data_IF_649429160315
#
_entry.id   IF_649429160315
#
_cell.length_a   1.000
_cell.length_b   1.000
_cell.length_c   1.000
_cell.angle_alpha   90.00
_cell.angle_beta   90.00
_cell.angle_gamma   90.00
#
_symmetry.space_group_name_H-M   'P 1'
#
loop_
_entity.id
_entity.type
_entity.pdbx_description
1 polymer ?
#
# COMPACT_ATOMS: atom_id res chain seq x y z
N UNK A 1 5.99 25.37 -2.94
CA UNK A 1 6.26 24.51 -4.69
C UNK A 1 4.43 23.82 -4.81
N UNK A 2 4.48 23.76 -6.29
CA UNK A 2 3.04 23.54 -6.34
C UNK A 2 3.28 21.85 -7.18
N UNK A 3 2.55 21.20 -6.50
CA UNK A 3 2.16 19.93 -7.28
C UNK A 3 1.19 19.87 -8.36
N UNK A 4 1.75 19.29 -9.63
CA UNK A 4 0.99 19.38 -10.57
C UNK A 4 0.97 17.79 -11.32
N UNK A 5 -0.63 18.10 -12.22
CA UNK A 5 -0.80 16.31 -12.63
C UNK A 5 -1.10 16.98 -14.32
N UNK A 6 -0.46 16.86 -15.42
CA UNK A 6 -0.82 16.82 -16.60
C UNK A 6 -1.64 15.62 -16.94
N UNK A 7 -2.71 15.60 -17.88
CA UNK A 7 -3.37 14.66 -18.38
C UNK A 7 -3.51 15.35 -19.85
N UNK A 8 -2.59 14.31 -20.59
CA UNK A 8 -2.44 14.85 -22.39
C UNK A 8 -4.23 14.93 -22.92
N UNK A 9 -4.04 16.12 -23.15
CA UNK A 9 -3.65 16.91 -24.21
C UNK A 9 -3.79 18.09 -23.61
N UNK A 10 -4.08 18.37 -22.19
CA UNK A 10 -4.65 19.64 -20.96
C UNK A 10 -3.12 20.01 -21.24
N UNK A 11 -2.76 21.43 -20.64
CA UNK A 11 -1.75 21.98 -19.73
C UNK A 11 -1.95 20.82 -18.03
N UNK A 12 -0.55 21.23 -17.54
CA UNK A 12 -0.59 20.64 -16.05
C UNK A 12 -1.86 21.19 -15.12
N UNK A 13 -2.67 20.97 -14.22
CA UNK A 13 -3.58 20.91 -13.58
C UNK A 13 -2.30 21.18 -12.05
N UNK A 14 -2.63 22.13 -11.07
CA UNK A 14 -2.36 22.09 -9.96
C UNK A 14 -3.01 21.07 -8.78
N UNK A 15 -2.40 20.79 -8.10
CA UNK A 15 -3.16 19.55 -7.09
C UNK A 15 -2.80 19.94 -5.66
N UNK A 16 -3.35 20.72 -5.06
CA UNK A 16 -3.08 20.96 -3.88
C UNK A 16 -3.66 19.64 -2.79
N UNK A 17 -3.08 20.01 -1.34
CA UNK A 17 -2.41 19.04 -0.45
C UNK A 17 -3.63 18.49 0.39
N UNK A 18 -5.15 18.25 -0.71
CA UNK A 18 -5.87 18.08 -0.11
C UNK A 18 -6.62 17.54 -1.22
N UNK A 19 -8.45 17.83 -0.91
CA UNK A 19 -9.37 17.11 -2.39
C UNK A 19 -8.84 17.66 -3.53
N UNK A 20 -8.44 17.44 -4.81
CA UNK A 20 -8.36 17.99 -6.13
C UNK A 20 -9.69 17.13 -6.98
N UNK A 21 -10.58 18.40 -7.30
CA UNK A 21 -11.51 17.56 -8.17
C UNK A 21 -11.68 17.83 -9.88
N UNK A 22 -11.23 16.92 -10.82
CA UNK A 22 -11.29 17.17 -12.12
C UNK A 22 -12.31 16.24 -12.51
N UNK A 23 -12.79 17.45 -13.17
CA UNK A 23 -14.49 17.03 -14.05
C UNK A 23 -14.24 16.73 -15.82
N UNK A 24 -14.31 15.64 -16.16
CA UNK A 24 -14.37 15.53 -17.43
C UNK A 24 -15.89 15.74 -18.36
N UNK A 25 -15.53 16.65 -19.10
CA UNK A 25 -17.15 17.08 -19.26
C UNK A 25 -17.48 16.24 -20.88
N UNK A 26 -16.10 15.06 -21.27
CA UNK A 26 -16.07 14.03 -22.35
C UNK A 26 -16.43 12.65 -21.98
N UNK A 27 -17.40 12.29 -22.41
CA UNK A 27 -16.91 10.74 -21.85
C UNK A 27 -15.77 9.84 -22.61
N UNK A 28 -16.00 9.91 -23.39
CA UNK A 28 -14.73 9.38 -24.46
C UNK A 28 -13.78 9.75 -23.89
N UNK A 29 -13.55 11.04 -23.77
CA UNK A 29 -12.12 11.04 -22.78
C UNK A 29 -11.78 10.86 -21.32
N UNK A 30 -12.44 11.01 -20.69
CA UNK A 30 -13.04 10.36 -19.46
C UNK A 30 -12.83 9.01 -19.24
N UNK A 31 -13.31 8.04 -20.16
CA UNK A 31 -13.05 6.87 -20.57
C UNK A 31 -11.71 6.25 -20.97
N UNK A 32 -11.04 6.97 -22.05
CA UNK A 32 -9.93 6.95 -22.47
C UNK A 32 -8.72 7.36 -21.46
N UNK A 33 -8.93 7.81 -20.20
CA UNK A 33 -8.10 8.43 -19.10
C UNK A 33 -8.33 6.69 -18.34
N UNK A 34 -9.34 6.50 -17.77
CA UNK A 34 -9.75 5.20 -17.30
C UNK A 34 -8.94 3.99 -17.59
N UNK A 35 -9.18 3.93 -18.84
CA UNK A 35 -8.64 2.44 -19.13
C UNK A 35 -7.13 2.51 -19.20
N UNK A 36 -6.18 4.18 -19.77
CA UNK A 36 -5.10 4.21 -19.71
C UNK A 36 -4.48 4.04 -17.99
N UNK A 37 -5.33 4.48 -17.41
CA UNK A 37 -4.72 4.22 -16.05
C UNK A 37 -4.80 2.81 -15.46
N UNK A 38 -5.78 1.99 -15.76
CA UNK A 38 -6.08 1.00 -15.74
C UNK A 38 -4.73 -0.36 -16.14
N UNK A 39 -4.63 0.43 -17.32
CA UNK A 39 -3.14 -0.07 -17.97
C UNK A 39 -1.71 0.08 -17.59
N UNK A 40 -1.62 1.23 -17.13
CA UNK A 40 -0.68 1.72 -15.99
C UNK A 40 -0.38 0.85 -14.37
N UNK A 41 -1.63 0.69 -13.93
CA UNK A 41 -1.62 0.02 -12.91
C UNK A 41 -1.64 -1.84 -12.99
N UNK A 42 -2.07 -1.68 -14.02
CA UNK A 42 -1.11 -3.18 -14.40
C UNK A 42 0.11 -3.76 -15.08
N UNK A 43 0.74 -2.73 -15.02
CA UNK A 43 2.38 -2.48 -15.83
C UNK A 43 2.17 -2.72 -17.23
N UNK A 44 1.21 -2.52 -17.97
CA UNK A 44 0.75 -2.86 -19.36
C UNK A 44 1.47 -1.78 -20.06
N UNK A 45 1.53 -0.91 -19.81
CA UNK A 45 2.38 -0.12 -20.41
C UNK A 45 4.00 0.48 -19.64
N UNK A 46 4.85 0.86 -20.66
CA UNK A 46 6.64 0.29 -20.47
C UNK A 46 6.79 1.84 -19.90
N UNK A 47 8.08 2.02 -19.01
CA UNK A 47 8.30 3.41 -19.24
C UNK A 47 8.30 4.32 -20.44
N UNK A 48 9.20 3.90 -21.18
CA UNK A 48 9.23 4.74 -22.68
C UNK A 48 8.25 4.72 -23.73
N UNK A 49 6.68 4.62 -23.03
CA UNK A 49 5.59 4.59 -24.09
C UNK A 49 5.13 5.86 -23.98
N UNK A 50 5.74 6.58 -25.64
CA UNK A 50 4.73 8.10 -25.70
C UNK A 50 3.41 8.13 -25.58
N UNK A 51 2.57 7.05 -25.17
CA UNK A 51 1.59 7.25 -24.71
C UNK A 51 0.90 7.27 -23.49
N UNK A 52 2.07 7.59 -22.20
CA UNK A 52 1.69 8.02 -20.78
C UNK A 52 0.86 9.49 -21.16
N UNK A 53 -0.19 9.42 -20.27
CA UNK A 53 -1.59 10.42 -20.64
C UNK A 53 -1.18 11.40 -19.21
N UNK A 54 -0.73 10.70 -18.26
CA UNK A 54 -0.83 10.84 -16.98
C UNK A 54 0.82 11.08 -16.59
N UNK A 55 1.61 12.58 -16.49
CA UNK A 55 2.81 13.05 -15.39
C UNK A 55 1.83 13.63 -14.51
N UNK A 56 2.78 13.07 -12.90
CA UNK A 56 3.00 13.59 -11.72
C UNK A 56 4.42 14.45 -11.69
N UNK A 57 4.50 15.86 -11.60
CA UNK A 57 5.49 16.63 -11.52
C UNK A 57 5.52 16.83 -10.02
N UNK A 58 6.17 16.63 -9.22
CA UNK A 58 6.42 17.02 -8.27
C UNK A 58 7.57 18.06 -8.10
N UNK A 59 8.09 18.21 -9.16
CA UNK A 59 9.41 19.17 -8.76
C UNK A 59 9.77 19.33 -9.88
N UNK A 60 10.95 20.63 -10.23
CA UNK A 60 11.15 21.30 -11.61
C UNK A 60 12.53 20.61 -11.95
N UNK A 61 13.25 19.59 -10.64
CA UNK A 61 14.80 19.47 -11.35
C UNK A 61 14.27 18.08 -10.93
N UNK A 62 13.12 17.34 -11.20
CA UNK A 62 13.48 15.91 -10.65
C UNK A 62 12.40 15.06 -12.05
N UNK A 63 13.40 14.79 -13.20
CA UNK A 63 12.57 14.52 -14.43
C UNK A 63 12.32 12.69 -13.87
N UNK A 64 11.03 12.45 -13.83
CA UNK A 64 10.73 11.16 -13.38
C UNK A 64 10.99 10.15 -12.40
N UNK A 65 11.15 10.34 -10.77
CA UNK A 65 10.86 9.85 -10.19
C UNK A 65 9.25 9.66 -9.63
N UNK A 66 8.47 9.41 -10.40
CA UNK A 66 7.18 8.46 -10.39
C UNK A 66 7.59 7.27 -10.16
N UNK A 67 7.79 6.56 -8.55
CA UNK A 67 7.77 5.48 -8.49
C UNK A 67 5.68 5.26 -8.58
N UNK A 68 5.67 4.67 -10.03
CA UNK A 68 4.09 3.95 -9.93
C UNK A 68 3.46 2.89 -8.39
N UNK A 69 4.25 3.03 -7.85
CA UNK A 69 4.05 2.41 -6.21
C UNK A 69 3.56 3.51 -5.45
N UNK A 70 3.74 4.43 -5.39
CA UNK A 70 3.23 5.43 -4.87
C UNK A 70 1.28 6.37 -4.94
N UNK A 71 1.33 5.38 -6.61
CA UNK A 71 -0.27 6.07 -6.25
C UNK A 71 -1.13 4.82 -6.37
N UNK A 72 -1.91 5.10 -5.80
CA UNK A 72 -3.13 4.35 -5.70
C UNK A 72 -4.67 4.37 -6.50
N UNK A 73 -4.73 3.35 -7.16
CA UNK A 73 -5.92 4.05 -8.24
C UNK A 73 -7.15 3.56 -8.11
N UNK A 74 -8.30 3.86 -6.93
CA UNK A 74 -9.61 3.27 -6.30
C UNK A 74 -10.45 3.54 -7.33
N UNK A 75 -11.02 2.52 -8.29
CA UNK A 75 -12.21 3.05 -9.12
C UNK A 75 -13.78 2.17 -8.54
N UNK A 76 -13.63 1.20 -7.60
CA UNK A 76 -14.60 0.60 -6.69
C UNK A 76 -14.25 0.68 -5.29
N UNK A 77 -14.94 1.39 -4.95
CA UNK A 77 -15.29 1.61 -2.96
C UNK A 77 -15.51 0.51 -2.53
N UNK A 78 -16.28 -0.41 -3.12
CA UNK A 78 -16.77 -1.66 -2.55
C UNK A 78 -16.32 -3.10 -2.55
N UNK A 79 -15.19 -3.33 -3.59
CA UNK A 79 -14.03 -3.74 -3.63
C UNK A 79 -12.67 -3.54 -2.82
N UNK A 80 -12.44 -2.43 -2.64
CA UNK A 80 -11.16 -2.19 -2.38
C UNK A 80 -10.61 -2.66 -0.85
N UNK A 81 -9.57 -3.59 -0.90
CA UNK A 81 -9.35 -4.20 0.16
C UNK A 81 -8.61 -3.42 0.74
N UNK A 82 -8.93 -2.85 2.02
CA UNK A 82 -8.46 -2.03 3.05
C UNK A 82 -7.39 -3.22 4.09
N UNK A 83 -7.59 -4.02 4.31
CA UNK A 83 -6.94 -5.08 4.95
C UNK A 83 -6.14 -6.01 4.11
N UNK A 84 -5.75 -5.55 2.82
CA UNK A 84 -4.60 -6.16 2.21
C UNK A 84 -3.35 -6.38 2.89
N UNK A 85 -2.31 -7.28 2.79
CA UNK A 85 -1.76 -8.02 3.83
C UNK A 85 -0.40 -7.01 3.89
N UNK A 86 -0.23 -5.99 2.48
CA UNK A 86 0.82 -4.72 2.47
C UNK A 86 0.52 -3.88 3.70
N UNK A 87 -1.13 -3.49 3.63
CA UNK A 87 -1.07 -2.25 4.41
C UNK A 87 -1.32 -3.05 6.21
N UNK A 88 -1.37 -4.12 5.91
CA UNK A 88 -1.94 -4.71 7.90
C UNK A 88 -0.11 -4.89 8.11
N UNK A 89 0.85 -4.98 7.25
CA UNK A 89 2.32 -4.83 7.76
C UNK A 89 2.26 -3.44 8.18
N UNK A 90 1.86 -2.52 7.47
CA UNK A 90 2.20 -0.97 7.83
C UNK A 90 1.89 -0.74 9.24
N UNK A 91 0.50 -1.52 9.62
CA UNK A 91 -0.37 -1.16 10.74
C UNK A 91 0.28 -1.91 12.20
N UNK A 92 0.68 -3.04 11.45
CA UNK A 92 1.30 -3.83 12.63
C UNK A 92 2.46 -3.17 13.07
N UNK A 93 3.49 -2.59 12.42
CA UNK A 93 4.65 -2.03 12.65
C UNK A 93 4.34 -1.06 13.41
N UNK A 94 3.60 0.18 12.94
CA UNK A 94 3.22 1.43 13.35
C UNK A 94 2.74 0.41 15.30
N UNK A 95 1.78 -0.05 15.56
CA UNK A 95 1.12 -0.74 16.52
C UNK A 95 2.70 -1.32 17.22
N UNK A 96 3.34 -1.67 17.04
CA UNK A 96 4.59 -2.22 17.62
C UNK A 96 5.22 -0.83 18.05
N UNK A 97 5.82 0.09 17.33
CA UNK A 97 6.19 1.68 17.29
C UNK A 97 5.56 1.99 18.62
N UNK A 98 4.09 1.97 18.35
CA UNK A 98 3.73 3.32 19.86
C UNK A 98 3.31 2.10 20.76
N UNK A 99 3.36 0.77 20.95
CA UNK A 99 3.33 -0.13 21.78
C UNK A 99 4.89 0.50 22.62
N UNK A 100 5.89 0.87 21.89
CA UNK A 100 7.33 0.46 22.55
C UNK A 100 6.97 1.02 24.29
N UNK A 101 6.34 1.54 24.59
CA UNK A 101 5.98 1.87 26.22
C UNK A 101 5.64 0.93 26.94
N UNK A 102 5.01 0.00 26.38
CA UNK A 102 4.42 -1.40 27.36
C UNK A 102 5.58 -2.29 26.91
N UNK A 103 6.68 -2.25 26.14
CA UNK A 103 7.45 -3.49 25.61
C UNK A 103 7.59 -3.94 26.93
N UNK A 104 8.79 -3.94 27.89
CA UNK A 104 8.95 -4.82 29.12
C UNK A 104 7.82 -5.23 29.62
N UNK A 105 6.84 -4.97 29.49
CA UNK A 105 5.26 -5.78 30.45
C UNK A 105 5.00 -7.12 29.36
N UNK A 106 5.05 -6.43 27.72
CA UNK A 106 4.62 -7.68 27.09
C UNK A 106 5.39 -8.66 26.78
N UNK A 107 6.50 -8.29 26.84
CA UNK A 107 7.97 -9.10 26.95
C UNK A 107 7.79 -10.22 27.93
N UNK A 108 7.27 -9.62 29.54
CA UNK A 108 7.46 -10.15 30.38
C UNK A 108 6.54 -11.07 30.44
N UNK A 109 5.24 -11.06 29.91
CA UNK A 109 4.07 -12.09 29.66
C UNK A 109 4.26 -13.08 28.92
N UNK A 110 4.90 -12.28 27.49
CA UNK A 110 5.66 -13.70 26.85
C UNK A 110 6.50 -14.80 27.31
N UNK A 111 7.47 -14.03 27.73
CA UNK A 111 8.15 -15.26 29.02
C UNK A 111 7.72 -16.12 30.10
N UNK A 112 6.21 -15.50 30.48
CA UNK A 112 5.55 -16.08 31.59
C UNK A 112 5.07 -17.36 30.53
N UNK A 113 4.68 -16.95 29.34
CA UNK A 113 3.79 -17.67 28.30
C UNK A 113 4.47 -19.21 28.03
N UNK A 114 5.68 -19.02 27.68
CA UNK A 114 6.63 -19.40 27.23
C UNK A 114 7.54 -20.60 28.09
N UNK A 115 7.39 -19.91 29.59
CA UNK A 115 7.66 -20.74 30.59
C UNK A 115 6.68 -21.80 30.88
N UNK A 116 4.92 -21.24 30.88
CA UNK A 116 4.30 -22.27 31.12
C UNK A 116 3.90 -23.45 29.91
N UNK A 117 4.23 -22.86 28.67
CA UNK A 117 4.38 -23.83 27.77
C UNK A 117 5.58 -25.21 27.85
N UNK A 118 6.46 -24.40 28.53
CA UNK A 118 7.62 -25.19 28.20
C UNK A 118 7.59 -26.50 29.65
N UNK A 119 7.06 -25.83 30.58
CA UNK A 119 7.07 -26.70 31.98
C UNK A 119 5.58 -27.76 31.27
N UNK A 120 4.58 -27.80 30.20
CA UNK A 120 3.46 -28.80 30.14
C UNK A 120 4.58 -29.65 29.08
N UNK A 121 5.34 -29.17 28.39
CA UNK A 121 5.77 -29.85 27.13
C UNK A 121 6.71 -30.84 28.11
N UNK A 122 7.67 -29.98 29.14
CA UNK A 122 8.38 -30.90 29.91
C UNK A 122 8.35 -32.40 30.79
N UNK A 123 6.60 -32.34 30.83
CA UNK A 123 5.79 -33.18 31.18
C UNK A 123 5.02 -34.43 29.85
N UNK A 124 5.50 -33.99 28.76
CA UNK A 124 5.37 -34.58 27.58
C UNK A 124 6.41 -36.05 27.51
N UNK A 125 6.37 -37.17 27.56
CA UNK A 125 7.51 -37.83 27.29
C UNK A 125 7.32 -38.54 25.93
N UNK A 126 6.78 -38.10 24.94
CA UNK A 126 6.70 -37.96 23.53
C UNK A 126 7.29 -36.74 22.82
N UNK A 127 8.09 -36.95 21.66
CA UNK A 127 8.77 -36.53 20.81
C UNK A 127 7.89 -35.03 20.54
N UNK A 128 8.31 -33.47 20.41
CA UNK A 128 7.81 -32.99 20.11
C UNK A 128 7.78 -32.46 18.49
N UNK A 129 7.38 -32.77 17.65
CA UNK A 129 7.56 -32.44 16.25
C UNK A 129 6.79 -31.10 15.61
N UNK A 130 7.41 -30.41 15.24
CA UNK A 130 6.63 -28.83 14.98
C UNK A 130 5.99 -29.30 13.83
N UNK A 131 4.35 -29.03 13.98
CA UNK A 131 3.70 -29.20 12.82
C UNK A 131 3.14 -28.25 11.49
N UNK A 132 4.06 -27.98 10.54
CA UNK A 132 4.51 -26.66 9.91
C UNK A 132 2.60 -26.51 8.76
N UNK A 133 2.14 -27.79 9.40
CA UNK A 133 0.63 -27.55 8.48
C UNK A 133 -0.65 -27.99 9.68
N UNK A 134 -0.34 -27.44 10.83
CA UNK A 134 -1.90 -27.44 11.73
C UNK A 134 -2.16 -26.37 10.89
N UNK A 135 -3.49 -27.01 10.50
CA UNK A 135 -5.23 -26.10 10.06
C UNK A 135 -5.30 -25.79 11.46
N UNK A 136 -5.50 -24.35 12.09
CA UNK A 136 -6.28 -24.30 12.82
C UNK A 136 -7.38 -22.92 12.07
#
# INVERSE_FOLDING_TARGET
MTNTITVFPYKPFEINDGITLLNFQNIDEFSSLIFRINKLKNGETFYDDTNRIIHFYTNDNDSIEEHLKDISFIGDLGSFNLNASSQMKIILKKIIEDSQIMLNEIEKVNTDLNSVVFDSITRYSLPLTLDMFANF
#
